data_IF_509814623707
#
_entry.id   IF_509814623707
#
_cell.length_a   1.000
_cell.length_b   1.000
_cell.length_c   1.000
_cell.angle_alpha   90.00
_cell.angle_beta   90.00
_cell.angle_gamma   90.00
#
_symmetry.space_group_name_H-M   'P 1'
#
loop_
_entity.id
_entity.type
_entity.pdbx_description
1 polymer ?
#
# COMPACT_ATOMS: atom_id res chain seq x y z
N UNK A 1 -25.94 23.57 -13.32
CA UNK A 1 -26.74 22.10 -13.21
C UNK A 1 -26.21 21.23 -12.30
N UNK A 2 -26.57 19.86 -12.51
CA UNK A 2 -25.73 18.79 -11.48
C UNK A 2 -24.50 18.60 -12.21
N UNK A 3 -23.60 18.29 -11.91
CA UNK A 3 -21.88 17.72 -12.60
C UNK A 3 -22.13 16.24 -11.79
N UNK A 4 -22.04 15.33 -12.67
CA UNK A 4 -22.01 13.85 -12.36
C UNK A 4 -20.43 13.44 -12.30
N UNK A 5 -19.70 13.04 -11.27
CA UNK A 5 -18.78 12.58 -11.13
C UNK A 5 -18.43 11.26 -11.01
N UNK A 6 -17.30 10.43 -11.40
CA UNK A 6 -17.29 8.88 -11.44
C UNK A 6 -15.72 9.22 -11.04
N UNK A 7 -15.69 8.43 -9.28
CA UNK A 7 -14.39 8.52 -9.16
C UNK A 7 -13.65 6.82 -8.76
N UNK A 8 -12.49 6.49 -9.59
CA UNK A 8 -11.63 5.18 -9.52
C UNK A 8 -10.28 5.21 -8.39
N UNK A 9 -11.30 4.23 -7.65
CA UNK A 9 -10.01 4.34 -6.63
C UNK A 9 -9.03 3.07 -6.21
N UNK A 10 -9.64 2.09 -7.41
CA UNK A 10 -8.95 0.79 -8.16
C UNK A 10 -8.49 0.79 -9.43
N UNK A 11 -7.38 -0.62 -9.71
CA UNK A 11 -6.02 -0.64 -10.92
C UNK A 11 -7.77 -1.55 -11.29
N UNK A 12 -8.46 -1.06 -12.35
CA UNK A 12 -9.49 -1.96 -12.98
C UNK A 12 -9.28 -2.80 -14.08
N UNK A 13 -7.93 -2.13 -14.69
CA UNK A 13 -7.35 -3.35 -15.74
C UNK A 13 -6.78 -4.65 -15.27
N UNK A 14 -6.17 -4.87 -14.07
CA UNK A 14 -5.52 -6.03 -13.20
C UNK A 14 -6.61 -6.46 -11.95
N UNK A 15 -7.72 -5.63 -11.64
CA UNK A 15 -8.27 -6.31 -10.62
C UNK A 15 -10.01 -5.68 -10.97
N UNK A 16 -10.42 -6.07 -12.50
CA UNK A 16 -12.16 -5.89 -12.79
C UNK A 16 -13.15 -5.94 -11.97
N UNK A 17 -12.89 -5.87 -10.78
CA UNK A 17 -13.97 -6.06 -9.96
C UNK A 17 -15.89 -5.45 -9.92
N UNK A 18 -15.63 -4.75 -10.91
CA UNK A 18 -17.18 -3.89 -11.32
C UNK A 18 -17.42 -4.71 -12.38
N UNK A 19 -16.54 -5.64 -12.83
CA UNK A 19 -17.46 -6.93 -14.40
C UNK A 19 -18.67 -7.19 -13.98
N UNK A 20 -18.71 -7.79 -12.70
CA UNK A 20 -19.96 -8.24 -12.00
C UNK A 20 -21.15 -7.49 -11.98
N UNK A 21 -21.08 -6.36 -12.34
CA UNK A 21 -22.46 -5.42 -12.05
C UNK A 21 -22.73 -5.27 -13.44
N UNK A 22 -21.73 -5.12 -14.49
CA UNK A 22 -22.44 -4.37 -15.65
C UNK A 22 -22.54 -5.84 -16.96
N UNK A 23 -23.13 -5.86 -17.51
CA UNK A 23 -23.31 -7.00 -19.01
C UNK A 23 -22.18 -6.82 -20.11
N UNK A 24 -21.55 -5.77 -19.96
CA UNK A 24 -20.42 -5.79 -20.41
C UNK A 24 -19.39 -5.02 -20.56
N UNK A 25 -18.25 -4.63 -21.03
CA UNK A 25 -17.05 -3.66 -20.60
C UNK A 25 -17.79 -2.21 -21.47
N UNK A 26 -18.45 -2.80 -22.64
CA UNK A 26 -19.32 -2.18 -23.32
C UNK A 26 -20.36 -0.89 -23.09
N UNK A 27 -21.15 -1.68 -21.77
CA UNK A 27 -21.96 -1.42 -20.90
C UNK A 27 -21.36 -0.59 -20.00
N UNK A 28 -20.31 -0.74 -19.18
CA UNK A 28 -19.57 -0.45 -18.34
C UNK A 28 -18.97 1.12 -18.89
N UNK A 29 -18.51 0.95 -20.33
CA UNK A 29 -17.93 2.44 -20.76
C UNK A 29 -18.86 2.82 -21.02
N UNK A 30 -19.93 2.53 -21.09
CA UNK A 30 -20.86 3.87 -21.90
C UNK A 30 -21.53 4.67 -20.24
N UNK A 31 -21.67 3.94 -19.41
CA UNK A 31 -21.61 4.37 -18.05
C UNK A 31 -20.66 5.47 -17.58
N UNK A 32 -19.67 5.15 -17.90
CA UNK A 32 -18.41 6.53 -17.88
C UNK A 32 -18.34 7.95 -18.79
N UNK A 33 -19.25 7.22 -20.17
CA UNK A 33 -19.47 8.09 -21.05
C UNK A 33 -20.41 9.05 -20.43
N UNK A 34 -21.10 8.79 -19.42
CA UNK A 34 -22.65 9.78 -19.17
C UNK A 34 -21.75 10.62 -18.26
N UNK A 35 -20.49 10.38 -17.31
CA UNK A 35 -20.34 11.30 -16.67
C UNK A 35 -19.73 12.11 -17.06
N UNK A 36 -19.58 13.73 -16.54
CA UNK A 36 -18.62 14.61 -16.70
C UNK A 36 -17.74 14.62 -16.70
N UNK A 37 -17.22 14.10 -15.66
CA UNK A 37 -15.48 14.27 -15.21
C UNK A 37 -15.52 12.83 -14.81
N UNK A 38 -13.88 11.57 -15.06
CA UNK A 38 -13.92 10.18 -14.21
C UNK A 38 -12.20 10.91 -13.82
N UNK A 39 -12.60 10.96 -12.53
CA UNK A 39 -11.43 11.05 -11.67
C UNK A 39 -10.38 9.67 -11.21
N UNK A 40 -9.51 9.91 -11.10
CA UNK A 40 -8.41 9.01 -10.85
C UNK A 40 -7.53 9.27 -9.66
N UNK A 41 -7.19 7.92 -8.72
CA UNK A 41 -6.46 8.59 -7.33
C UNK A 41 -4.75 8.19 -7.83
N UNK A 42 -4.34 7.52 -9.41
CA UNK A 42 -2.94 7.75 -9.89
C UNK A 42 -3.47 7.63 -11.20
N UNK A 43 -1.96 8.02 -11.55
CA UNK A 43 -2.02 8.58 -13.14
C UNK A 43 -1.60 7.07 -14.33
N UNK A 44 -1.32 6.11 -13.40
CA UNK A 44 -1.46 4.60 -13.60
C UNK A 44 -2.38 3.71 -13.96
N UNK A 45 -3.06 4.30 -12.90
CA UNK A 45 -4.87 3.71 -12.85
C UNK A 45 -5.60 4.21 -13.92
N UNK A 46 -5.24 5.89 -14.58
CA UNK A 46 -5.83 6.46 -15.39
C UNK A 46 -5.19 5.74 -16.43
N UNK A 47 -4.02 6.06 -17.16
CA UNK A 47 -3.81 4.63 -18.24
C UNK A 47 -4.15 3.74 -18.62
N UNK A 48 -3.77 2.82 -17.58
CA UNK A 48 -4.41 1.65 -17.58
C UNK A 48 -6.22 1.33 -17.59
N UNK A 49 -7.16 2.12 -16.73
CA UNK A 49 -8.25 2.23 -17.35
C UNK A 49 -8.79 2.83 -18.52
N UNK A 50 -8.04 3.90 -19.26
CA UNK A 50 -8.02 4.05 -20.91
C UNK A 50 -7.83 3.10 -21.47
N UNK A 51 -6.89 2.53 -21.62
CA UNK A 51 -6.67 0.98 -22.08
C UNK A 51 -7.43 0.03 -22.47
N UNK A 52 -8.24 -0.48 -21.08
CA UNK A 52 -9.46 -0.85 -20.94
C UNK A 52 -10.55 -0.52 -21.72
N UNK A 53 -11.13 0.76 -21.91
CA UNK A 53 -12.18 1.71 -21.77
C UNK A 53 -12.09 2.09 -23.17
N UNK A 54 -11.47 2.77 -23.14
CA UNK A 54 -10.82 4.38 -23.94
C UNK A 54 -11.98 5.39 -24.10
N UNK A 55 -12.65 5.51 -22.95
CA UNK A 55 -13.82 6.48 -22.99
C UNK A 55 -13.18 8.02 -23.48
N UNK A 56 -14.09 8.89 -24.25
CA UNK A 56 -14.18 10.08 -24.66
C UNK A 56 -14.34 11.07 -23.71
N UNK A 57 -15.08 10.71 -22.33
CA UNK A 57 -15.14 11.72 -21.15
C UNK A 57 -13.82 12.37 -20.97
N UNK A 58 -13.41 13.74 -20.32
CA UNK A 58 -12.93 13.98 -19.51
C UNK A 58 -12.51 13.43 -18.39
N UNK A 59 -10.98 12.93 -18.51
CA UNK A 59 -10.20 12.27 -17.20
C UNK A 59 -9.64 13.00 -16.53
N UNK A 60 -9.58 13.27 -15.39
CA UNK A 60 -8.63 14.09 -14.30
C UNK A 60 -7.54 12.54 -13.30
N UNK A 61 -6.89 13.38 -12.80
CA UNK A 61 -5.97 12.87 -11.36
C UNK A 61 -5.89 13.28 -10.91
N UNK A 62 -6.65 13.20 -9.43
CA UNK A 62 -6.82 13.78 -8.11
C UNK A 62 -5.92 12.83 -7.10
N UNK A 63 -4.45 12.85 -6.21
CA UNK A 63 -4.08 11.94 -5.84
C UNK A 63 -5.43 12.20 -4.26
N UNK A 64 -5.45 10.83 -3.41
CA UNK A 64 -6.04 10.79 -2.13
C UNK A 64 -5.50 11.95 -1.37
N UNK A 65 -6.38 12.33 -0.53
CA UNK A 65 -5.67 13.62 0.37
C UNK A 65 -4.78 12.74 1.42
N UNK A 66 -3.69 12.97 1.47
CA UNK A 66 -2.70 12.23 3.08
C UNK A 66 -2.46 13.87 3.49
N UNK A 67 -2.63 14.15 5.19
CA UNK A 67 -2.27 14.96 6.02
C UNK A 67 -0.98 13.86 6.88
N UNK A 68 0.29 14.07 6.01
CA UNK A 68 1.02 13.95 7.16
C UNK A 68 1.39 14.60 8.45
N UNK A 69 0.83 15.86 8.32
CA UNK A 69 1.17 16.45 9.77
C UNK A 69 0.45 15.64 11.26
N UNK A 70 -1.05 15.28 10.41
CA UNK A 70 -1.85 14.74 11.04
C UNK A 70 -1.24 13.43 11.45
N UNK A 71 -0.52 12.49 10.60
CA UNK A 71 -0.04 11.14 10.67
C UNK A 71 1.30 11.27 11.71
N UNK A 72 1.60 11.95 11.73
CA UNK A 72 3.36 12.40 12.30
C UNK A 72 2.58 12.08 13.80
N UNK A 73 1.79 13.44 13.89
CA UNK A 73 1.52 14.10 15.32
C UNK A 73 1.06 12.20 15.87
N UNK A 74 0.00 11.69 15.13
CA UNK A 74 -0.49 10.62 15.80
C UNK A 74 0.66 9.20 15.72
N UNK A 75 1.65 9.40 15.52
CA UNK A 75 2.56 8.43 15.35
C UNK A 75 3.48 8.23 16.83
N UNK A 76 2.92 9.70 17.22
CA UNK A 76 3.47 10.40 18.39
C UNK A 76 3.13 9.65 19.96
N UNK A 77 1.69 9.60 19.54
CA UNK A 77 0.67 9.23 20.83
C UNK A 77 1.02 8.72 22.07
N UNK A 78 2.08 8.03 21.61
CA UNK A 78 2.30 6.87 22.88
C UNK A 78 3.65 5.81 22.01
N UNK A 79 4.07 5.12 22.84
CA UNK A 79 5.59 4.07 22.70
C UNK A 79 4.98 2.71 22.40
N UNK A 80 5.56 2.18 21.23
CA UNK A 80 5.52 0.78 21.33
C UNK A 80 7.34 0.30 21.40
N UNK A 81 7.57 -0.97 22.19
CA UNK A 81 9.10 -1.24 22.13
C UNK A 81 9.02 -2.43 21.47
N UNK A 82 10.56 -2.73 20.72
CA UNK A 82 10.80 -3.58 19.83
C UNK A 82 12.18 -4.17 20.24
N UNK A 83 12.36 -5.82 19.80
CA UNK A 83 13.73 -5.91 20.30
C UNK A 83 14.58 -6.81 19.54
N UNK A 84 14.11 -6.81 17.93
CA UNK A 84 15.23 -6.92 16.97
C UNK A 84 14.49 -6.36 15.62
N UNK A 85 14.95 -6.50 14.93
CA UNK A 85 14.74 -6.25 13.52
C UNK A 85 13.17 -6.31 12.90
N UNK A 86 12.65 -5.55 13.17
CA UNK A 86 10.99 -5.23 12.76
C UNK A 86 10.50 -4.35 11.43
N UNK A 87 10.11 -5.65 10.82
CA UNK A 87 8.89 -5.89 9.99
C UNK A 87 7.35 -4.73 9.93
N UNK A 88 7.12 -4.38 9.97
CA UNK A 88 5.65 -4.03 10.26
C UNK A 88 4.61 -3.94 8.49
N UNK A 89 3.26 -4.61 8.47
CA UNK A 89 2.51 -4.49 7.93
C UNK A 89 1.06 -3.94 8.39
N UNK A 90 0.03 -2.88 7.78
CA UNK A 90 -0.95 -2.64 7.71
C UNK A 90 -1.74 -2.95 6.81
N UNK A 91 -2.93 -3.36 6.86
CA UNK A 91 -4.20 -3.58 6.38
C UNK A 91 -5.35 -4.35 6.57
N UNK A 92 -6.25 -4.95 5.99
CA UNK A 92 -7.36 -5.82 6.38
C UNK A 92 -6.76 -6.85 5.87
N UNK A 93 -7.03 -7.84 6.32
CA UNK A 93 -6.90 -9.35 6.72
C UNK A 93 -7.71 -10.08 5.89
N UNK A 94 -7.59 -9.57 4.16
CA UNK A 94 -8.08 -10.04 3.13
C UNK A 94 -7.16 -10.52 1.71
N UNK A 95 -7.53 -11.41 1.18
CA UNK A 95 -7.10 -12.27 0.03
C UNK A 95 -6.21 -11.21 -0.28
N UNK A 96 -6.70 -10.12 -1.31
CA UNK A 96 -5.85 -8.86 -2.03
C UNK A 96 -4.89 -8.81 -0.86
N UNK A 97 -4.65 -8.91 -0.14
CA UNK A 97 -3.06 -7.66 0.82
C UNK A 97 -1.91 -9.03 1.00
N UNK A 98 -2.55 -10.48 0.62
CA UNK A 98 -1.32 -11.68 0.77
C UNK A 98 -0.59 -11.53 2.09
N UNK A 99 -0.91 -11.56 3.16
CA UNK A 99 -0.37 -12.00 4.11
C UNK A 99 0.32 -13.10 4.36
N UNK A 100 -0.40 -14.21 3.53
CA UNK A 100 0.18 -15.51 3.41
C UNK A 100 1.30 -15.68 2.63
N UNK A 101 1.33 -14.73 1.94
CA UNK A 101 3.04 -14.38 1.37
C UNK A 101 3.97 -13.98 2.39
N UNK A 102 4.28 -12.61 2.97
CA UNK A 102 4.90 -12.48 4.14
C UNK A 102 5.13 -13.65 5.47
N UNK A 103 3.98 -14.34 5.70
CA UNK A 103 3.78 -15.93 6.28
C UNK A 103 5.35 -16.31 5.56
N UNK A 104 5.16 -17.16 4.29
CA UNK A 104 6.47 -17.84 3.91
C UNK A 104 7.50 -17.19 4.22
N UNK A 105 7.52 -15.67 3.15
CA UNK A 105 8.63 -14.95 3.73
C UNK A 105 9.68 -15.35 5.35
N UNK A 106 8.64 -15.19 6.03
CA UNK A 106 9.05 -15.18 7.39
C UNK A 106 9.61 -16.24 7.58
N UNK A 107 9.36 -17.19 7.20
CA UNK A 107 9.66 -19.00 7.25
C UNK A 107 11.22 -18.97 6.52
N UNK A 108 11.24 -18.15 5.44
CA UNK A 108 12.68 -18.32 4.71
C UNK A 108 13.31 -17.76 5.81
N UNK A 109 13.07 -16.24 6.40
CA UNK A 109 14.18 -15.70 6.84
C UNK A 109 14.70 -16.44 8.42
N UNK A 110 13.77 -17.48 9.20
CA UNK A 110 14.07 -18.36 9.82
C UNK A 110 14.82 -19.46 9.97
N UNK A 111 14.61 -19.72 8.82
CA UNK A 111 15.55 -20.51 8.27
C UNK A 111 16.48 -20.65 7.88
N UNK A 112 16.72 -19.46 7.46
CA UNK A 112 18.24 -18.83 7.44
C UNK A 112 18.85 -18.22 8.66
N UNK A 113 18.27 -18.46 9.54
CA UNK A 113 18.93 -18.09 10.83
C UNK A 113 18.91 -16.24 11.25
N UNK A 114 17.41 -15.94 10.27
CA UNK A 114 17.78 -14.50 10.80
C UNK A 114 16.78 -13.73 12.18
N UNK A 115 17.60 -13.03 12.75
CA UNK A 115 16.71 -12.88 14.05
C UNK A 115 15.59 -11.29 14.11
N UNK A 116 14.28 -11.84 13.41
CA UNK A 116 13.47 -10.86 12.44
C UNK A 116 12.12 -10.83 13.10
N UNK A 117 11.38 -9.96 13.21
CA UNK A 117 9.92 -9.62 14.09
C UNK A 117 8.88 -9.40 12.87
N UNK A 118 8.00 -9.61 12.60
CA UNK A 118 6.49 -9.36 11.46
C UNK A 118 5.28 -8.85 12.22
N UNK A 119 5.20 -7.77 11.93
CA UNK A 119 4.04 -7.44 12.47
C UNK A 119 2.80 -7.08 12.08
N UNK A 120 1.90 -7.62 11.68
CA UNK A 120 0.78 -7.60 10.95
C UNK A 120 -0.65 -6.87 11.75
N UNK A 121 -0.36 -5.36 11.55
CA UNK A 121 -1.45 -4.39 12.08
C UNK A 121 -3.05 -4.74 11.50
N UNK A 122 -3.88 -5.51 11.80
CA UNK A 122 -5.66 -5.12 10.98
C UNK A 122 -5.84 -6.24 11.04
N UNK A 123 -7.36 -6.79 11.07
CA UNK A 123 -8.48 -7.56 10.69
C UNK A 123 -9.07 -7.71 10.13
N UNK A 124 -9.73 -8.70 9.94
CA UNK A 124 -10.36 -9.37 8.37
C UNK A 124 -11.00 -10.69 8.54
N UNK A 125 -11.32 -11.13 7.37
CA UNK A 125 -11.77 -12.73 7.11
C UNK A 125 -10.79 -13.68 7.12
N UNK A 126 -9.80 -12.93 7.26
CA UNK A 126 -8.74 -14.23 6.85
C UNK A 126 -7.68 -14.38 8.05
N UNK A 127 -8.30 -14.12 9.68
CA UNK A 127 -7.06 -14.05 10.56
C UNK A 127 -7.27 -15.38 11.06
N UNK A 128 -8.35 -15.98 10.87
CA UNK A 128 -7.72 -17.30 11.60
C UNK A 128 -6.97 -18.34 10.91
N UNK A 129 -7.79 -18.28 9.61
CA UNK A 129 -6.38 -18.98 8.55
C UNK A 129 -4.86 -18.49 8.79
N UNK A 130 -4.65 -17.11 9.07
CA UNK A 130 -3.42 -16.56 8.58
C UNK A 130 -2.52 -17.18 10.15
N UNK A 131 -3.49 -17.00 11.28
CA UNK A 131 -2.85 -17.57 12.87
C UNK A 131 -2.79 -19.32 13.08
N UNK A 132 -3.35 -20.06 11.93
CA UNK A 132 -3.24 -21.08 11.85
C UNK A 132 -1.91 -21.59 11.29
N UNK A 133 -1.62 -20.85 10.12
CA UNK A 133 -0.88 -20.71 8.93
C UNK A 133 0.66 -20.58 10.22
N UNK A 134 0.55 -19.54 10.88
CA UNK A 134 1.62 -18.72 11.60
C UNK A 134 2.33 -20.31 12.84
N UNK A 135 1.31 -20.88 12.87
CA UNK A 135 1.52 -21.89 13.89
C UNK A 135 1.84 -23.12 13.21
N UNK A 136 1.56 -23.61 12.46
CA UNK A 136 1.60 -24.68 11.42
C UNK A 136 3.21 -24.73 11.30
N UNK A 137 3.75 -23.21 10.47
CA UNK A 137 4.91 -23.11 10.38
C UNK A 137 5.54 -22.57 11.67
N UNK A 138 5.54 -22.38 12.36
CA UNK A 138 6.37 -22.74 14.07
C UNK A 138 6.88 -20.85 14.02
N UNK A 139 5.61 -20.16 13.37
CA UNK A 139 6.35 -18.93 13.40
C UNK A 139 5.80 -17.73 14.56
N UNK A 140 5.23 -18.61 15.92
CA UNK A 140 4.71 -17.69 16.72
C UNK A 140 5.33 -16.74 17.16
N UNK A 141 7.06 -17.00 17.50
CA UNK A 141 8.09 -15.84 18.16
C UNK A 141 8.66 -15.09 16.97
N UNK A 142 8.00 -15.00 15.66
CA UNK A 142 8.10 -14.36 14.58
C UNK A 142 7.87 -13.09 14.09
N UNK A 143 5.97 -13.62 13.93
CA UNK A 143 5.21 -13.32 13.38
C UNK A 143 4.23 -12.89 14.23
N UNK A 144 3.49 -11.44 14.30
CA UNK A 144 2.54 -11.31 15.62
C UNK A 144 1.65 -10.68 14.77
N UNK A 145 0.26 -11.22 14.77
CA UNK A 145 -1.15 -11.16 14.43
C UNK A 145 -1.45 -9.66 15.64
N UNK A 146 -1.45 -8.47 15.13
CA UNK A 146 -1.47 -7.81 16.53
C UNK A 146 -3.23 -7.01 16.25
N UNK A 147 -3.91 -7.54 15.89
CA UNK A 147 -5.10 -7.23 15.50
C UNK A 147 -5.68 -5.93 15.05
N UNK A 148 -6.84 -5.24 15.05
CA UNK A 148 -7.10 -4.16 14.63
C UNK A 148 -6.64 -2.72 15.94
N UNK A 149 -6.01 -2.01 15.10
CA UNK A 149 -5.52 -0.83 15.81
C UNK A 149 -5.74 0.57 15.38
N UNK A 150 -6.76 1.73 16.17
CA UNK A 150 -7.33 2.44 15.95
C UNK A 150 -6.00 3.55 15.60
N UNK A 151 -4.81 3.37 15.94
CA UNK A 151 -3.58 4.23 15.66
C UNK A 151 -2.53 3.22 14.88
N UNK A 152 -2.67 2.86 13.85
CA UNK A 152 -1.54 1.78 13.58
C UNK A 152 0.46 2.50 13.33
N UNK A 153 -0.08 4.17 13.15
CA UNK A 153 0.90 4.83 12.39
C UNK A 153 2.01 4.27 13.64
N UNK A 154 1.97 4.74 15.12
CA UNK A 154 2.95 4.10 15.94
C UNK A 154 3.42 2.52 15.87
N UNK A 155 3.17 1.91 15.46
CA UNK A 155 3.65 0.55 15.05
C UNK A 155 4.45 0.75 13.56
N UNK A 156 3.79 1.64 12.65
CA UNK A 156 4.84 1.83 11.27
C UNK A 156 6.04 2.67 11.86
N UNK A 157 6.11 3.43 12.84
CA UNK A 157 7.16 4.63 13.33
C UNK A 157 8.16 3.66 13.81
N UNK A 158 7.88 3.06 14.89
CA UNK A 158 8.43 2.22 15.57
C UNK A 158 9.27 0.86 14.60
N UNK A 159 8.63 0.19 13.60
CA UNK A 159 9.79 -0.90 12.61
C UNK A 159 10.53 0.02 12.10
N UNK A 160 11.38 -0.86 11.41
CA UNK A 160 12.97 -0.76 11.04
C UNK A 160 12.44 -0.46 9.62
N UNK A 161 11.54 -1.49 9.06
CA UNK A 161 10.96 -1.86 7.54
C UNK A 161 9.48 -1.72 7.70
N UNK A 162 8.73 -1.12 6.67
CA UNK A 162 7.56 -0.85 6.04
C UNK A 162 7.51 -1.96 4.75
N UNK A 163 6.34 -3.21 5.23
CA UNK A 163 6.08 -3.81 3.48
C UNK A 163 4.86 -3.60 3.15
N UNK A 164 4.42 -3.77 2.04
CA UNK A 164 3.36 -3.58 1.59
C UNK A 164 3.37 -5.23 0.29
N UNK A 165 2.61 -6.19 0.63
CA UNK A 165 2.60 -7.47 -0.30
C UNK A 165 1.62 -7.22 -1.48
N UNK A 166 0.33 -6.34 -1.31
CA UNK A 166 -0.41 -6.05 -2.16
C UNK A 166 -0.61 -7.03 -3.60
N UNK A 167 -1.90 -7.73 -3.95
CA UNK A 167 -2.14 -7.94 -5.33
C UNK A 167 -2.40 -7.06 -6.20
N UNK A 168 -3.37 -5.85 -5.47
CA UNK A 168 -3.82 -4.73 -6.56
C UNK A 168 -4.02 -3.73 -5.37
N UNK A 169 -2.96 -2.22 -6.00
CA UNK A 169 -3.47 -1.20 -5.18
C UNK A 169 -3.41 -0.06 -6.39
N UNK A 170 -5.07 0.85 -6.06
CA UNK A 170 -4.88 2.28 -7.26
C UNK A 170 -4.24 3.32 -6.63
N UNK A 171 -3.82 3.24 -5.22
CA UNK A 171 -2.93 4.43 -4.81
C UNK A 171 -2.14 3.66 -3.57
N UNK A 172 -2.97 3.10 -2.55
CA UNK A 172 -2.24 2.80 -1.40
C UNK A 172 -1.74 3.33 -0.37
N UNK A 173 -2.97 3.78 0.30
CA UNK A 173 -2.80 4.82 1.79
C UNK A 173 -2.00 4.09 2.44
N UNK A 174 -1.96 3.21 2.89
CA UNK A 174 -0.74 2.63 3.57
C UNK A 174 1.11 2.82 3.45
N UNK A 175 0.78 3.34 2.24
CA UNK A 175 2.64 3.55 1.64
C UNK A 175 2.71 4.64 1.83
N UNK A 176 1.84 5.61 1.67
CA UNK A 176 1.83 7.32 1.34
C UNK A 176 1.73 7.24 3.12
N UNK A 177 1.21 6.60 3.95
CA UNK A 177 1.07 6.92 5.16
C UNK A 177 2.29 6.47 5.77
N UNK A 178 2.92 5.46 4.99
CA UNK A 178 5.12 5.19 5.67
C UNK A 178 5.45 6.55 4.70
N UNK A 179 5.47 6.52 3.79
CA UNK A 179 6.45 7.69 3.29
C UNK A 179 6.35 9.04 4.07
N UNK A 180 4.89 9.09 4.99
CA UNK A 180 4.54 10.65 5.97
C UNK A 180 5.55 10.26 7.22
N UNK A 181 5.65 8.75 7.35
CA UNK A 181 6.24 8.97 8.55
C UNK A 181 8.01 8.43 8.22
N UNK A 182 8.16 8.55 6.86
CA UNK A 182 10.01 8.71 6.70
C UNK A 182 10.34 7.04 6.58
N UNK A 183 9.64 6.42 6.47
CA UNK A 183 10.07 5.13 6.62
C UNK A 183 10.44 4.43 5.92
N UNK A 184 11.59 3.72 5.68
CA UNK A 184 12.07 2.17 4.63
C UNK A 184 11.11 1.81 4.14
N UNK A 185 10.53 1.63 2.59
CA UNK A 185 9.35 0.53 2.45
C UNK A 185 9.49 -0.35 1.37
N UNK A 186 9.69 -1.69 1.29
CA UNK A 186 9.80 -2.19 0.27
C UNK A 186 7.80 -2.74 0.23
N UNK A 187 7.43 -2.83 -1.61
CA UNK A 187 6.04 -2.80 -2.06
C UNK A 187 6.26 -4.15 -3.02
N UNK A 188 5.20 -4.81 -3.37
CA UNK A 188 4.68 -5.45 -4.38
C UNK A 188 4.57 -4.23 -5.67
N UNK A 189 4.93 -4.66 -6.90
CA UNK A 189 4.75 -3.91 -8.13
C UNK A 189 3.85 -3.54 -8.35
N UNK A 190 3.01 -2.95 -7.69
CA UNK A 190 1.41 -2.59 -8.09
C UNK A 190 1.41 -0.91 -8.53
N UNK A 191 0.13 -0.53 -8.82
CA UNK A 191 0.06 0.64 -9.56
C UNK A 191 0.66 1.69 -8.43
N UNK A 192 -0.34 1.79 -7.37
CA UNK A 192 -0.06 3.18 -6.72
C UNK A 192 1.11 3.02 -6.20
N UNK A 193 1.74 1.70 -5.33
CA UNK A 193 2.99 2.10 -4.94
C UNK A 193 3.76 2.14 -5.78
N UNK A 194 4.15 1.66 -7.14
CA UNK A 194 5.03 1.96 -8.46
C UNK A 194 4.96 3.69 -8.44
N UNK A 195 3.62 4.08 -8.73
CA UNK A 195 3.34 5.36 -8.69
C UNK A 195 4.09 6.23 -7.49
N UNK A 196 4.02 6.18 -6.41
CA UNK A 196 4.22 6.38 -5.02
C UNK A 196 6.03 6.06 -4.98
N UNK A 197 6.15 4.98 -5.14
CA UNK A 197 7.93 5.10 -4.62
C UNK A 197 8.85 4.74 -6.03
N UNK A 198 8.25 5.46 -7.31
CA UNK A 198 9.38 5.36 -8.59
C UNK A 198 9.07 4.68 -9.26
N UNK A 199 8.90 4.19 -10.42
CA UNK A 199 8.98 2.90 -11.09
C UNK A 199 10.53 2.22 -11.51
N UNK A 200 11.54 2.93 -10.50
CA UNK A 200 12.72 2.85 -10.60
C UNK A 200 13.15 2.42 -8.94
N UNK A 201 12.33 1.76 -8.58
CA UNK A 201 12.53 2.18 -6.64
C UNK A 201 13.44 3.21 -6.26
N UNK A 202 13.06 4.53 -6.50
CA UNK A 202 13.74 6.13 -6.22
C UNK A 202 13.41 6.08 -4.79
N UNK A 203 12.13 5.89 -4.29
CA UNK A 203 11.79 6.56 -3.14
C UNK A 203 11.44 5.02 -2.31
N UNK A 204 11.42 3.77 -2.57
CA UNK A 204 11.50 2.84 -1.90
C UNK A 204 11.69 1.43 -2.74
N UNK A 205 11.89 0.22 -2.18
CA UNK A 205 11.65 -1.06 -3.01
C UNK A 205 10.70 -1.49 -3.50
N UNK A 206 11.05 -2.12 -4.79
CA UNK A 206 9.83 -2.09 -5.37
C UNK A 206 10.17 -3.91 -5.89
N UNK A 207 9.13 -4.65 -5.05
CA UNK A 207 9.76 -6.55 -5.43
C UNK A 207 8.41 -7.05 -6.50
N UNK A 208 8.80 -7.75 -7.22
CA UNK A 208 7.72 -8.18 -8.26
C UNK A 208 6.70 -9.66 -7.23
N UNK A 209 5.53 -9.41 -7.54
CA UNK A 209 4.57 -10.52 -6.84
C UNK A 209 5.17 -11.58 -6.57
N UNK A 210 6.03 -12.34 -6.30
CA UNK A 210 6.28 -13.49 -5.33
C UNK A 210 7.17 -13.56 -4.27
N UNK A 211 6.84 -14.67 -3.71
CA UNK A 211 7.82 -14.71 -1.96
C UNK A 211 9.32 -14.33 -2.47
N UNK A 212 10.42 -15.05 -3.43
CA UNK A 212 11.56 -14.61 -3.33
C UNK A 212 12.20 -13.73 -3.78
N UNK A 213 10.97 -12.28 -4.39
CA UNK A 213 11.52 -11.30 -5.13
C UNK A 213 11.37 -10.71 -3.53
N UNK A 214 10.10 -10.50 -2.94
CA UNK A 214 9.61 -9.83 -1.41
C UNK A 214 11.16 -10.44 -0.05
N UNK A 215 11.59 -11.93 -0.35
CA UNK A 215 12.56 -11.98 0.69
C UNK A 215 13.82 -11.55 0.43
N UNK A 216 14.49 -10.89 -0.63
CA UNK A 216 15.12 -10.55 -1.95
C UNK A 216 14.94 -9.08 -1.53
N UNK A 217 13.92 -8.12 -1.43
CA UNK A 217 13.71 -7.23 -1.44
C UNK A 217 14.40 -6.45 0.34
N UNK A 218 13.65 -7.48 1.10
CA UNK A 218 13.27 -7.30 2.95
C UNK A 218 14.91 -7.41 3.33
N UNK A 219 15.78 -8.44 2.63
CA UNK A 219 17.20 -8.76 2.53
C UNK A 219 17.68 -7.71 2.67
N UNK A 220 17.70 -6.94 1.83
CA UNK A 220 18.56 -5.79 1.47
C UNK A 220 18.72 -5.09 2.54
N UNK A 221 17.53 -4.60 3.33
CA UNK A 221 17.48 -4.24 4.51
C UNK A 221 18.05 -4.40 6.19
N UNK A 222 17.70 -5.59 6.52
CA UNK A 222 18.07 -6.97 7.14
C UNK A 222 19.48 -6.50 7.28
N UNK A 223 20.39 -6.81 5.98
CA UNK A 223 21.57 -7.66 6.26
C UNK A 223 22.39 -5.92 6.01
N UNK A 224 21.76 -4.96 5.68
CA UNK A 224 22.49 -3.49 5.79
C UNK A 224 21.61 -2.49 6.06
N UNK A 225 21.75 -2.20 7.31
CA UNK A 225 20.97 -1.57 8.53
C UNK A 225 21.28 0.21 7.86
N UNK A 226 21.99 0.52 6.98
CA UNK A 226 22.45 1.76 6.67
C UNK A 226 21.60 2.10 5.38
N UNK A 227 21.22 1.14 4.91
CA UNK A 227 19.96 1.16 3.88
C UNK A 227 18.89 1.50 4.62
N UNK A 228 18.17 1.02 5.73
CA UNK A 228 17.56 1.89 6.31
C UNK A 228 17.42 3.36 5.92
N UNK A 229 18.38 3.83 6.81
CA UNK A 229 18.65 5.30 6.51
C UNK A 229 18.29 5.98 5.68
N UNK A 230 19.46 5.07 4.47
CA UNK A 230 19.46 5.62 2.99
C UNK A 230 17.47 5.82 2.49
N UNK A 231 16.85 5.21 2.85
CA UNK A 231 15.48 5.08 2.33
C UNK A 231 14.74 5.65 3.03
N UNK A 232 14.72 6.14 4.07
CA UNK A 232 14.11 6.99 5.49
C UNK A 232 14.29 8.51 5.07
N UNK A 233 15.53 8.54 4.15
CA UNK A 233 15.57 10.04 3.87
C UNK A 233 14.63 10.44 2.50
N UNK A 234 15.35 9.23 1.46
CA UNK A 234 14.01 9.06 0.03
C UNK A 234 12.87 9.47 0.64
N UNK A 235 12.36 8.89 1.56
CA UNK A 235 11.20 8.34 1.87
C UNK A 235 9.95 9.83 2.33
N UNK A 236 11.24 10.67 3.44
CA UNK A 236 10.62 11.93 3.85
C UNK A 236 10.96 13.03 2.45
N UNK A 237 11.76 12.74 1.39
CA UNK A 237 11.58 13.82 0.52
C UNK A 237 10.66 13.46 -0.18
N UNK A 238 9.85 12.36 -0.27
CA UNK A 238 8.83 11.74 -1.48
C UNK A 238 7.46 12.74 -0.47
N UNK A 239 7.57 12.28 0.54
CA UNK A 239 6.05 12.77 1.71
C UNK A 239 5.94 14.43 1.31
N UNK A 240 6.61 14.96 0.65
CA UNK A 240 6.63 16.76 0.26
C UNK A 240 5.71 16.71 -1.12
N UNK A 241 5.68 15.51 -1.60
CA UNK A 241 4.30 15.32 -2.86
C UNK A 241 2.66 15.96 -2.33
N UNK A 242 2.68 15.03 -0.86
CA UNK A 242 1.24 15.32 -0.38
C UNK A 242 1.15 16.53 0.21
N UNK A 243 0.53 17.40 -0.83
CA UNK A 243 0.20 19.02 -0.28
C UNK A 243 -1.59 18.60 0.02
N UNK A 244 -1.86 18.92 0.92
CA UNK A 244 -3.53 19.11 1.45
C UNK A 244 -4.03 20.22 0.90
N UNK A 245 -3.47 21.15 0.89
CA UNK A 245 -4.12 22.31 0.09
C UNK A 245 -4.67 21.99 -1.11
N UNK A 246 -3.41 21.88 -1.51
CA UNK A 246 -3.02 21.38 -3.11
C UNK A 246 -4.28 20.72 -3.29
N UNK A 247 -4.29 19.34 -2.92
CA UNK A 247 -5.52 18.62 -3.23
C UNK A 247 -6.74 18.91 -3.17
N UNK A 248 -6.61 19.63 -1.59
CA UNK A 248 -8.29 20.42 -1.70
C UNK A 248 -9.22 21.45 -2.82
N UNK A 249 -7.99 22.01 -3.06
CA UNK A 249 -7.95 23.04 -4.33
C UNK A 249 -8.45 22.43 -5.64
N UNK A 250 -7.59 21.22 -5.72
CA UNK A 250 -8.08 19.97 -7.17
C UNK A 250 -9.23 19.96 -7.10
N UNK A 251 -9.99 19.19 -5.59
CA UNK A 251 -11.25 18.63 -5.42
C UNK A 251 -12.17 19.81 -5.82
N UNK A 252 -11.97 21.07 -4.81
CA UNK A 252 -12.92 21.98 -5.38
C UNK A 252 -13.38 22.94 -6.68
N UNK A 253 -12.05 22.32 -7.10
CA UNK A 253 -12.33 22.80 -8.92
C UNK A 253 -13.45 22.04 -9.87
N UNK A 254 -13.30 20.92 -9.43
CA UNK A 254 -14.40 19.72 -10.13
C UNK A 254 -15.54 19.43 -9.55
N UNK A 255 -15.94 20.33 -8.70
CA UNK A 255 -17.37 20.58 -7.82
C UNK A 255 -18.34 21.91 -8.54
#
# INVERSE_FOLDING_TARGET
GIRHLSWVHVDLFNFHWTKRYFKSNKHEKKCYELMDDVIFVSNDAKNKFQQLFNVTTSTKVIYNLIDCKTIVLRANEFKVEKRKFTVCLVGRLVRQKQFDSIIRVARIFVDNGYDIDFWIVGAGCLESDLSKMIHDLHLDDNVHLLGYKPNPYVYIKCADLFVSCSLAEGFSLVVAEALCLGKAIVSTKTVGPVELLGSNSEYGVLADNDDESLYNAIKLFVNDYNKVFVYQDKAAKRSLMFDVEKTMNEIYSIL
#
